data_IF_940527234755
#
_entry.id   IF_940527234755
#
_cell.length_a   1.000
_cell.length_b   1.000
_cell.length_c   1.000
_cell.angle_alpha   90.00
_cell.angle_beta   90.00
_cell.angle_gamma   90.00
#
_symmetry.space_group_name_H-M   'P 1'
#
loop_
_entity.id
_entity.type
_entity.pdbx_description
1 polymer ?
#
# COMPACT_ATOMS: atom_id res chain seq x y z
N UNK A 1 -2.05 -12.90 1.99
CA UNK A 1 -2.95 -11.53 1.99
C UNK A 1 -4.04 -11.03 2.63
N UNK A 2 -4.57 -12.11 3.40
CA UNK A 2 -5.72 -11.64 4.28
C UNK A 2 -5.41 -10.83 6.14
N UNK A 3 -4.20 -11.50 6.16
CA UNK A 3 -3.18 -11.02 7.11
C UNK A 3 -2.77 -9.22 6.91
N UNK A 4 -2.19 -9.28 5.68
CA UNK A 4 -1.99 -8.07 5.36
C UNK A 4 -2.94 -7.21 5.28
N UNK A 5 -4.53 -7.45 4.64
CA UNK A 5 -5.58 -6.62 4.74
C UNK A 5 -5.82 -6.14 6.39
N UNK A 6 -5.79 -7.37 7.27
CA UNK A 6 -6.27 -6.78 8.56
C UNK A 6 -5.02 -5.83 9.03
N UNK A 7 -3.54 -6.41 9.17
CA UNK A 7 -2.75 -5.36 10.04
C UNK A 7 -2.62 -4.12 9.05
N UNK A 8 -2.79 -3.76 8.26
CA UNK A 8 -3.07 -2.41 7.48
C UNK A 8 -4.55 -1.96 7.45
N UNK A 9 -5.70 -2.31 8.02
CA UNK A 9 -6.93 -2.02 8.38
C UNK A 9 -7.65 -1.32 7.06
N UNK A 10 -7.37 -2.34 6.37
CA UNK A 10 -8.57 -2.36 5.16
C UNK A 10 -9.00 -3.73 4.49
N UNK A 11 -10.00 -3.57 3.85
CA UNK A 11 -11.17 -4.74 3.27
C UNK A 11 -10.00 -5.69 2.83
N UNK A 12 -9.76 -7.08 2.26
CA UNK A 12 -9.00 -7.56 1.42
C UNK A 12 -9.49 -7.23 -0.25
N UNK A 13 -11.01 -7.03 -0.79
CA UNK A 13 -11.44 -6.47 -1.99
C UNK A 13 -10.15 -5.22 -1.96
N UNK A 14 -10.48 -4.19 -1.31
CA UNK A 14 -9.89 -2.81 -1.19
C UNK A 14 -8.23 -3.29 -1.50
N UNK A 15 -8.02 -4.11 -0.68
CA UNK A 15 -5.92 -4.12 -0.62
C UNK A 15 -5.53 -4.69 -2.37
N UNK A 16 -7.13 -5.50 -2.50
CA UNK A 16 -6.28 -6.42 -3.70
C UNK A 16 -6.47 -5.35 -5.27
N UNK A 17 -7.69 -4.40 -4.60
CA UNK A 17 -7.46 -3.00 -5.65
C UNK A 17 -6.73 -2.26 -5.72
N UNK A 18 -5.89 -1.68 -4.98
CA UNK A 18 -5.07 -1.10 -4.40
C UNK A 18 -3.30 -1.47 -4.66
N UNK A 19 -3.63 -2.86 -5.18
CA UNK A 19 -2.42 -3.53 -5.71
C UNK A 19 -2.10 -4.02 -7.17
N UNK A 20 -3.21 -3.82 -7.62
CA UNK A 20 -3.13 -4.30 -9.41
C UNK A 20 -2.23 -3.56 -10.04
N UNK A 21 -2.32 -4.01 -11.02
CA UNK A 21 -1.50 -2.87 -12.36
C UNK A 21 -2.50 -2.13 -12.83
N UNK A 22 -2.23 -0.44 -12.89
CA UNK A 22 -3.39 0.33 -13.02
C UNK A 22 -4.33 0.59 -12.13
N UNK A 23 -3.48 0.78 -10.82
CA UNK A 23 -4.40 1.12 -9.63
C UNK A 23 -3.71 2.63 -9.40
N UNK A 24 -4.49 3.04 -9.03
CA UNK A 24 -4.68 4.76 -8.45
C UNK A 24 -4.81 5.20 -7.31
N UNK A 25 -4.15 4.43 -5.74
CA UNK A 25 -4.72 4.22 -4.74
C UNK A 25 -4.09 5.57 -4.52
N UNK A 26 -4.99 6.40 -2.85
CA UNK A 26 -4.61 7.31 -2.54
C UNK A 26 -3.30 7.07 -2.03
N UNK A 27 -2.22 7.99 -1.61
CA UNK A 27 -1.21 8.10 -0.54
C UNK A 27 -1.49 7.32 0.45
N UNK A 28 -2.49 7.71 1.27
CA UNK A 28 -3.01 6.90 2.86
C UNK A 28 -2.98 5.59 2.34
N UNK A 29 -3.57 5.09 1.29
CA UNK A 29 -3.30 3.61 1.38
C UNK A 29 -2.44 2.67 1.01
N UNK A 30 -1.43 3.53 0.30
CA UNK A 30 -0.19 3.16 0.10
C UNK A 30 0.72 3.55 1.71
N UNK A 31 0.30 3.81 2.08
CA UNK A 31 0.94 3.99 3.50
C UNK A 31 0.50 3.24 4.38
N UNK A 32 -0.47 2.88 4.39
CA UNK A 32 -1.37 1.68 5.01
C UNK A 32 -0.67 0.66 4.75
N UNK A 33 -0.71 -0.01 3.38
CA UNK A 33 -0.17 -1.23 3.10
C UNK A 33 1.50 -1.24 3.09
N UNK A 34 1.70 -0.63 3.19
CA UNK A 34 3.43 0.07 3.22
C UNK A 34 4.26 -1.47 4.57
N UNK A 35 3.71 -0.13 5.56
CA UNK A 35 4.23 -1.10 7.05
C UNK A 35 3.92 -2.88 6.76
N UNK A 36 2.67 -3.33 7.08
CA UNK A 36 2.92 -4.98 7.10
C UNK A 36 2.81 -5.80 5.58
N UNK A 37 3.60 -4.87 4.89
CA UNK A 37 4.53 -5.60 4.12
C UNK A 37 6.15 -5.29 4.06
N UNK A 38 6.54 -5.04 5.25
CA UNK A 38 7.46 -4.61 5.93
C UNK A 38 8.62 -4.18 5.24
N UNK A 39 7.45 -2.87 4.04
CA UNK A 39 8.25 -1.38 3.59
C UNK A 39 8.37 -0.32 4.05
N UNK A 40 9.43 0.25 3.76
CA UNK A 40 9.44 1.54 4.38
C UNK A 40 9.44 2.72 2.95
N UNK A 41 8.64 3.62 2.97
CA UNK A 41 8.56 4.58 1.77
C UNK A 41 9.01 5.86 2.72
N UNK A 42 10.25 5.87 1.53
CA UNK A 42 11.46 6.96 1.89
C UNK A 42 10.84 7.82 0.62
N UNK A 43 11.06 9.32 0.66
CA UNK A 43 10.57 10.38 -0.11
C UNK A 43 12.41 10.31 -0.42
N UNK A 44 12.66 10.59 -1.77
CA UNK A 44 14.01 10.78 -2.46
C UNK A 44 14.17 11.75 -3.24
N UNK A 45 14.69 12.64 -3.05
CA UNK A 45 15.16 13.73 -4.40
C UNK A 45 14.88 12.76 -5.12
N UNK A 46 14.53 13.23 -6.94
CA UNK A 46 14.84 13.02 -8.25
C UNK A 46 15.67 14.10 -8.70
N UNK A 47 16.34 13.78 -9.10
CA UNK A 47 17.84 15.17 -9.49
C UNK A 47 17.37 14.68 -10.84
N UNK A 48 16.94 15.40 -11.69
CA UNK A 48 16.93 15.38 -12.92
C UNK A 48 18.20 16.42 -13.70
#
# INVERSE_FOLDING_TARGET
MPQIAKDAGIGREALYKALRPDASPRFDTVARVSKPLGVKLVAQRVVV
#
